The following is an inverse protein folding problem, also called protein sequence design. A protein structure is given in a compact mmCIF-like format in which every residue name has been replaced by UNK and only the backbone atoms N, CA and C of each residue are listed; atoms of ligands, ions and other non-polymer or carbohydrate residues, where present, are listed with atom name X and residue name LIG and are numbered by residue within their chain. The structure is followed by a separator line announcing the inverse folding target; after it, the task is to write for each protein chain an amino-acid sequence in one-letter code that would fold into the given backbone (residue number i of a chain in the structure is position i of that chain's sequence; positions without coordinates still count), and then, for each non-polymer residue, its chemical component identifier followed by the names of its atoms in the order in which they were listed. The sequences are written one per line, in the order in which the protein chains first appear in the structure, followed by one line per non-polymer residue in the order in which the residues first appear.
data_IF_987551752608
#
_entry.id   IF_987551752608
#
_cell.length_a   1.000
_cell.length_b   1.000
_cell.length_c   1.000
_cell.angle_alpha   90.00
_cell.angle_beta   90.00
_cell.angle_gamma   90.00
#
_symmetry.space_group_name_H-M   'P 1'
#
loop_
_entity.id
_entity.type
_entity.pdbx_description
1 polymer ?
#
# COMPACT_ATOMS: atom_id res chain seq x y z
N UNK A 1 5.64 48.00 34.45
CA UNK A 1 5.69 48.08 32.74
C UNK A 1 6.81 47.00 31.74
N UNK A 2 7.97 47.03 32.17
CA UNK A 2 8.78 45.92 32.03
C UNK A 2 8.70 44.57 32.12
N UNK A 3 7.80 44.08 33.38
CA UNK A 3 7.63 42.87 33.52
C UNK A 3 6.65 42.37 33.28
N UNK A 4 5.35 43.56 32.47
CA UNK A 4 4.32 42.74 32.20
C UNK A 4 5.22 42.52 30.10
N UNK A 5 5.91 43.49 29.72
CA UNK A 5 6.14 42.94 28.35
C UNK A 5 7.10 41.40 28.12
N UNK A 6 8.21 41.22 29.38
CA UNK A 6 8.82 39.92 29.49
C UNK A 6 7.76 38.97 29.85
N UNK A 7 6.78 38.66 30.45
CA UNK A 7 5.68 37.79 30.03
C UNK A 7 4.77 37.98 29.09
N UNK A 8 4.50 38.59 28.41
CA UNK A 8 3.72 38.38 27.00
C UNK A 8 4.85 37.68 25.97
N UNK A 9 6.73 38.12 26.41
CA UNK A 9 7.36 37.67 25.09
C UNK A 9 7.33 36.13 25.47
N UNK A 10 7.69 36.29 26.55
CA UNK A 10 7.81 34.66 27.45
C UNK A 10 6.52 33.58 26.87
N UNK A 11 5.14 34.27 26.90
CA UNK A 11 3.73 33.85 26.36
C UNK A 11 3.87 33.22 24.94
N UNK A 12 4.23 34.98 24.42
CA UNK A 12 4.01 33.86 22.96
C UNK A 12 5.15 33.24 22.27
N UNK A 13 6.58 33.40 23.28
CA UNK A 13 7.27 31.96 22.82
C UNK A 13 7.12 30.55 23.07
N UNK A 14 6.79 30.74 24.46
CA UNK A 14 5.95 29.03 24.64
C UNK A 14 5.21 28.73 23.60
N UNK A 15 3.89 29.68 23.69
CA UNK A 15 2.77 29.60 22.52
C UNK A 15 3.29 29.25 21.29
N UNK A 16 4.79 29.46 20.83
CA UNK A 16 5.08 28.91 19.28
C UNK A 16 5.73 27.62 19.46
N UNK A 17 6.30 27.68 20.73
CA UNK A 17 7.36 26.19 20.85
C UNK A 17 6.21 25.27 20.92
N UNK A 18 4.73 25.25 21.30
CA UNK A 18 4.12 24.79 21.67
C UNK A 18 3.31 24.37 20.29
N UNK A 19 2.93 25.09 19.37
CA UNK A 19 2.37 24.76 18.05
C UNK A 19 3.29 23.96 17.39
N UNK A 20 4.45 24.55 17.31
CA UNK A 20 5.56 23.92 16.36
C UNK A 20 5.61 22.27 17.28
N UNK A 21 5.63 21.75 18.38
CA UNK A 21 5.36 20.57 18.80
C UNK A 21 4.02 19.79 18.32
N UNK A 22 3.23 20.63 18.42
CA UNK A 22 2.31 20.16 17.64
C UNK A 22 1.68 19.87 16.27
N UNK A 23 2.65 20.82 15.65
CA UNK A 23 2.54 20.31 14.27
C UNK A 23 3.35 19.40 14.10
N UNK A 24 4.38 18.78 14.54
CA UNK A 24 5.82 17.87 14.21
C UNK A 24 4.41 16.76 14.79
N UNK A 25 3.91 16.53 15.68
CA UNK A 25 4.02 15.52 16.47
C UNK A 25 2.55 14.90 15.48
N UNK A 26 1.46 15.71 14.86
CA UNK A 26 0.36 15.56 14.18
C UNK A 26 1.08 15.11 12.52
N UNK A 27 1.96 15.57 12.10
CA UNK A 27 2.82 15.04 10.93
C UNK A 27 3.49 13.41 11.23
N UNK A 28 3.67 13.47 12.00
CA UNK A 28 4.52 12.30 12.98
C UNK A 28 3.49 11.02 12.60
N UNK A 29 1.92 11.41 13.13
CA UNK A 29 0.41 10.49 13.20
C UNK A 29 0.23 10.25 12.01
N UNK A 30 0.24 11.00 11.13
CA UNK A 30 -0.13 11.09 9.57
C UNK A 30 0.48 10.27 9.08
N UNK A 31 2.25 10.28 8.91
CA UNK A 31 3.03 9.04 8.45
C UNK A 31 2.27 8.11 8.69
N UNK A 32 1.23 7.68 9.27
CA UNK A 32 1.11 5.70 10.08
C UNK A 32 -0.28 5.72 9.89
N UNK A 33 -1.38 7.03 10.08
CA UNK A 33 -3.03 7.16 10.18
C UNK A 33 -3.10 8.02 9.26
N UNK A 34 -4.25 7.57 7.78
CA UNK A 34 -4.90 8.29 6.93
C UNK A 34 -5.74 9.19 7.94
N UNK A 35 -5.54 10.76 7.46
CA UNK A 35 -6.17 11.84 8.12
C UNK A 35 -7.39 11.31 8.75
N UNK A 36 -8.77 11.16 8.12
CA UNK A 36 -9.42 11.01 8.67
C UNK A 36 -9.97 10.02 9.93
N UNK A 37 -9.11 8.62 9.98
CA UNK A 37 -8.75 8.25 10.86
C UNK A 37 -7.97 8.40 11.92
N UNK A 38 -6.92 9.59 11.98
CA UNK A 38 -6.17 9.93 12.78
C UNK A 38 -7.69 11.64 13.95
N UNK A 39 -8.09 11.79 12.89
CA UNK A 39 -9.17 12.98 13.63
C UNK A 39 -10.42 11.99 14.61
N UNK A 40 -10.49 10.90 14.01
CA UNK A 40 -11.73 10.00 14.34
C UNK A 40 -10.73 9.74 15.47
N UNK A 41 -9.89 8.86 15.45
CA UNK A 41 -8.95 8.62 17.45
C UNK A 41 -8.47 9.62 18.16
N UNK A 42 -8.19 11.57 17.68
CA UNK A 42 -8.74 12.07 18.29
C UNK A 42 -9.67 12.72 19.27
N UNK A 43 -10.62 12.16 18.71
CA UNK A 43 -12.24 13.04 18.90
C UNK A 43 -12.40 11.49 20.19
N UNK A 44 -12.00 10.70 20.67
CA UNK A 44 -12.20 9.47 21.32
C UNK A 44 -13.07 8.50 20.81
N UNK A 45 -12.97 8.56 19.69
CA UNK A 45 -13.73 7.04 19.04
C UNK A 45 -12.85 6.00 19.56
N UNK A 46 -13.28 5.06 20.20
CA UNK A 46 -12.22 3.52 20.28
C UNK A 46 -12.57 2.31 19.51
N UNK A 47 -13.68 2.53 18.22
CA UNK A 47 -13.93 1.23 17.45
C UNK A 47 -13.96 1.64 16.19
N UNK A 48 -13.13 2.05 15.19
CA UNK A 48 -12.69 2.29 14.02
C UNK A 48 -13.41 1.12 12.80
N UNK A 49 -14.41 1.58 11.97
CA UNK A 49 -14.59 0.38 10.78
C UNK A 49 -15.83 1.02 9.83
N UNK A 50 -14.90 0.79 9.00
CA UNK A 50 -15.85 1.45 7.74
C UNK A 50 -15.86 0.77 6.72
N UNK A 51 -17.03 0.08 6.34
CA UNK A 51 -17.29 -0.76 5.12
C UNK A 51 -16.97 -0.05 3.51
N UNK A 52 -16.29 -0.62 2.46
CA UNK A 52 -16.41 -0.07 1.25
C UNK A 52 -16.52 -0.94 0.09
N UNK A 53 -17.11 -0.44 -0.77
CA UNK A 53 -17.49 -1.31 -1.61
C UNK A 53 -16.62 -1.28 -3.24
N UNK A 54 -16.46 -2.42 -3.86
CA UNK A 54 -15.48 -2.32 -5.05
C UNK A 54 -14.10 -1.45 -4.87
N UNK A 55 -13.32 -1.86 -3.69
CA UNK A 55 -11.99 -1.57 -3.73
C UNK A 55 -11.10 -2.26 -4.14
N UNK A 56 -9.87 -2.13 -5.45
CA UNK A 56 -9.30 -2.80 -5.82
C UNK A 56 -7.86 -2.69 -5.21
N UNK A 57 -7.55 -4.08 -5.27
CA UNK A 57 -6.15 -4.56 -3.79
C UNK A 57 -5.32 -5.23 -4.84
N UNK A 58 -4.30 -4.48 -4.23
CA UNK A 58 -2.83 -4.74 -4.66
C UNK A 58 -2.19 -5.72 -4.04
N UNK A 59 -1.29 -6.43 -3.58
CA UNK A 59 -0.10 -7.23 -3.18
C UNK A 59 0.70 -7.80 -4.10
N UNK A 60 1.77 -7.25 -4.57
CA UNK A 60 3.50 -7.11 -5.06
C UNK A 60 4.29 -7.78 -3.87
N UNK A 61 5.27 -8.78 -4.32
CA UNK A 61 6.07 -9.31 -3.79
C UNK A 61 7.30 -9.75 -4.51
N UNK A 62 8.42 -9.65 -3.85
CA UNK A 62 9.54 -9.54 -4.64
C UNK A 62 10.16 -11.44 -4.58
N UNK A 63 10.28 -12.00 -5.82
CA UNK A 63 10.34 -13.07 -5.97
C UNK A 63 11.49 -13.68 -5.49
N UNK A 64 11.99 -14.85 -4.62
CA UNK A 64 12.74 -15.00 -4.26
C UNK A 64 13.65 -14.55 -3.11
N UNK A 65 12.85 -13.85 -2.61
CA UNK A 65 13.46 -12.51 -1.83
C UNK A 65 14.32 -13.72 -0.35
N UNK A 66 13.30 -14.41 0.01
CA UNK A 66 14.33 -15.15 1.35
C UNK A 66 15.45 -15.67 0.43
N UNK A 67 15.45 -16.72 0.07
CA UNK A 67 17.08 -17.04 -0.49
C UNK A 67 18.08 -16.23 -0.92
N UNK A 68 18.00 -15.14 -1.03
CA UNK A 68 18.41 -13.82 -1.86
C UNK A 68 18.84 -13.04 -0.37
N UNK A 69 18.51 -13.09 0.22
CA UNK A 69 18.27 -11.92 1.65
C UNK A 69 19.16 -12.53 2.49
N UNK A 70 19.62 -13.91 2.38
CA UNK A 70 20.38 -14.60 3.49
C UNK A 70 21.83 -14.54 3.03
N UNK A 71 22.02 -13.65 2.32
CA UNK A 71 23.25 -13.80 1.04
C UNK A 71 23.41 -11.87 1.25
N UNK A 72 22.98 -11.01 2.48
CA UNK A 72 23.59 -9.80 2.94
C UNK A 72 23.36 -10.37 4.01
N UNK A 73 24.11 -9.23 4.59
CA UNK A 73 24.20 -8.44 5.87
C UNK A 73 22.96 -7.32 6.11
N UNK A 74 22.86 -7.48 7.17
CA UNK A 74 21.32 -7.00 7.78
C UNK A 74 21.45 -5.55 7.26
N UNK A 75 22.31 -4.40 7.31
CA UNK A 75 22.32 -3.01 7.02
C UNK A 75 21.97 -2.74 5.64
N UNK A 76 22.94 -3.87 4.40
CA UNK A 76 22.37 -4.12 3.09
C UNK A 76 21.19 -4.44 2.79
N UNK A 77 20.44 -5.48 3.27
CA UNK A 77 18.68 -6.06 3.32
C UNK A 77 18.04 -4.43 3.27
N UNK A 78 18.49 -3.87 4.17
CA UNK A 78 17.14 -2.98 5.26
C UNK A 78 17.34 -1.49 4.13
N UNK A 79 18.42 -1.15 3.76
CA UNK A 79 18.94 -0.32 2.44
C UNK A 79 17.76 -0.59 0.95
N UNK A 80 18.16 -1.89 1.31
CA UNK A 80 17.86 -2.70 -0.45
C UNK A 80 16.05 -1.82 -0.64
N UNK A 81 15.49 -2.97 1.02
CA UNK A 81 13.88 -2.96 0.72
C UNK A 81 13.59 -1.23 0.88
N UNK A 82 14.55 -0.77 1.74
CA UNK A 82 13.72 0.75 1.88
C UNK A 82 13.44 1.55 0.56
N UNK A 83 14.97 1.14 -0.45
CA UNK A 83 14.91 2.01 -1.68
C UNK A 83 14.13 1.40 -2.40
N UNK A 84 13.37 0.10 -2.34
CA UNK A 84 12.34 -0.80 -3.50
C UNK A 84 11.36 0.13 -3.03
N UNK A 85 10.95 -0.25 -1.66
CA UNK A 85 9.77 0.84 -1.20
C UNK A 85 9.77 2.54 -1.16
N UNK A 86 10.44 3.01 -1.22
CA UNK A 86 10.29 4.11 -1.22
C UNK A 86 10.09 4.88 -2.75
N UNK A 87 10.27 3.77 -3.67
CA UNK A 87 9.78 3.69 -5.16
C UNK A 87 8.66 3.61 -5.17
N UNK A 88 8.30 2.36 -4.85
CA UNK A 88 6.86 2.06 -4.77
C UNK A 88 5.50 3.53 -4.09
N UNK A 89 6.13 3.78 -2.73
CA UNK A 89 5.60 5.00 -2.17
C UNK A 89 5.34 6.28 -2.89
N UNK A 90 6.09 6.33 -3.77
CA UNK A 90 6.55 7.69 -4.56
C UNK A 90 5.05 7.24 -5.96
N UNK A 91 5.13 6.09 -6.39
CA UNK A 91 4.34 5.34 -6.95
C UNK A 91 3.00 5.27 -6.81
N UNK A 92 2.91 5.48 -5.31
CA UNK A 92 1.25 5.27 -4.71
C UNK A 92 0.85 6.55 -5.11
N UNK A 93 1.77 7.75 -4.64
CA UNK A 93 1.25 9.12 -4.52
C UNK A 93 0.74 9.57 -5.75
N UNK A 94 1.23 9.22 -6.64
CA UNK A 94 1.46 9.89 -7.68
C UNK A 94 0.53 9.26 -8.65
N UNK A 95 -0.32 8.29 -8.46
CA UNK A 95 -1.33 7.29 -8.77
C UNK A 95 -2.67 7.70 -7.87
N UNK A 96 -2.28 8.18 -6.69
CA UNK A 96 -3.55 8.11 -5.74
C UNK A 96 -4.18 7.09 -5.32
N UNK A 97 -3.03 6.13 -5.37
CA UNK A 97 -3.31 5.13 -4.57
C UNK A 97 -2.90 5.09 -3.19
N UNK A 98 -3.62 4.25 -1.98
CA UNK A 98 -3.62 4.12 -0.84
C UNK A 98 -2.49 3.14 -0.31
N UNK A 99 -1.55 3.32 0.08
CA UNK A 99 -0.64 2.51 0.65
C UNK A 99 -0.89 2.00 2.13
N UNK A 100 -1.00 0.13 2.06
CA UNK A 100 -1.78 0.20 3.87
C UNK A 100 -0.58 -0.29 4.64
N UNK A 101 0.47 -1.22 4.03
CA UNK A 101 1.68 -1.98 4.98
C UNK A 101 2.44 -2.49 3.79
N UNK A 102 3.86 -2.78 4.78
CA UNK A 102 4.37 -4.20 3.70
C UNK A 102 4.58 -5.33 4.71
N UNK A 103 4.43 -5.87 4.46
CA UNK A 103 4.86 -7.83 4.77
C UNK A 103 5.86 -8.55 4.51
N UNK A 104 6.89 -8.15 5.50
CA UNK A 104 8.17 -9.00 4.52
C UNK A 104 8.51 -7.77 3.69
N UNK A 105 8.80 -8.57 2.26
CA UNK A 105 8.84 -8.71 0.88
C UNK A 105 7.99 -8.08 0.42
N UNK A 106 6.80 -8.14 1.07
CA UNK A 106 5.58 -8.06 0.54
C UNK A 106 4.85 -6.48 0.44
N UNK A 107 4.64 -5.91 -0.61
CA UNK A 107 3.84 -4.04 -0.59
C UNK A 107 2.35 -4.43 -0.81
N UNK A 108 1.45 -3.78 -0.16
CA UNK A 108 0.04 -3.68 0.08
C UNK A 108 -0.60 -2.50 -0.10
N UNK A 109 -1.24 -2.60 -1.38
CA UNK A 109 -1.77 -0.70 -1.30
C UNK A 109 -3.04 -0.94 -1.90
N UNK A 110 -3.86 -0.27 -1.99
CA UNK A 110 -5.24 0.02 -2.45
C UNK A 110 -5.53 0.99 -3.50
N UNK A 111 -6.64 0.93 -4.35
CA UNK A 111 -7.68 2.27 -4.94
C UNK A 111 -8.96 1.98 -4.52
N UNK A 112 -9.65 3.20 -3.91
CA UNK A 112 -10.92 3.11 -4.63
C UNK A 112 -11.84 3.13 -3.44
N UNK A 113 -10.97 3.65 -2.24
CA UNK A 113 -11.57 3.59 -0.49
C UNK A 113 -12.30 4.77 -0.62
N UNK A 114 -12.29 5.89 -1.69
CA UNK A 114 -13.10 7.26 -1.70
C UNK A 114 -13.00 7.13 -3.01
N UNK A 115 -14.08 8.04 -3.89
CA UNK A 115 -14.10 8.18 -5.05
C UNK A 115 -14.43 7.07 -6.64
N UNK A 116 -14.08 7.16 -7.53
CA UNK A 116 -14.76 6.75 -8.67
C UNK A 116 -13.61 4.89 -8.57
N UNK A 117 -14.59 4.08 -8.29
CA UNK A 117 -13.63 2.93 -8.38
C UNK A 117 -12.89 2.20 -9.88
N UNK A 118 -13.78 2.45 -10.75
CA UNK A 118 -12.49 2.20 -12.06
C UNK A 118 -12.45 3.24 -12.40
N UNK A 119 -11.90 4.10 -11.73
CA UNK A 119 -10.58 5.56 -12.13
C UNK A 119 -9.60 4.83 -11.64
N UNK A 120 -9.77 4.12 -10.18
CA UNK A 120 -8.85 3.83 -9.39
C UNK A 120 -8.50 2.40 -9.63
N UNK A 121 -9.11 1.81 -10.22
CA UNK A 121 -8.50 0.20 -10.46
C UNK A 121 -7.34 0.61 -11.72
N UNK A 122 -8.35 1.47 -12.42
CA UNK A 122 -7.03 1.93 -13.57
C UNK A 122 -5.71 2.67 -13.42
N UNK A 123 -5.76 3.25 -12.39
CA UNK A 123 -4.77 3.92 -11.53
C UNK A 123 -3.74 2.61 -11.18
N UNK A 124 -4.19 1.89 -9.89
CA UNK A 124 -3.41 0.63 -9.74
C UNK A 124 -3.03 0.21 -10.68
N UNK A 125 -3.63 -0.39 -11.68
CA UNK A 125 -3.13 -1.08 -12.86
C UNK A 125 -1.72 -0.40 -13.64
N UNK A 126 -2.05 0.50 -13.68
CA UNK A 126 -1.22 1.82 -14.17
C UNK A 126 0.66 1.82 -13.58
N UNK A 127 -0.20 1.96 -12.12
CA UNK A 127 1.09 2.26 -10.87
C UNK A 127 1.66 0.72 -10.97
N UNK A 128 1.34 -0.95 -10.77
CA UNK A 128 1.76 -1.39 -10.66
C UNK A 128 2.65 -2.05 -12.16
N UNK A 129 2.34 -1.79 -13.18
CA UNK A 129 3.09 -1.16 -14.44
C UNK A 129 4.36 -0.79 -14.27
N UNK A 130 4.36 0.49 -14.02
CA UNK A 130 5.47 1.24 -13.91
C UNK A 130 6.55 0.50 -12.46
N UNK A 131 5.77 -0.25 -11.50
CA UNK A 131 6.67 -0.93 -10.02
C UNK A 131 7.61 -2.00 -11.03
N UNK A 132 7.10 -2.75 -12.52
CA UNK A 132 7.74 -3.78 -12.44
C UNK A 132 8.51 -3.30 -13.51
N UNK A 133 8.52 -1.90 -13.92
CA UNK A 133 9.42 -1.08 -14.82
C UNK A 133 10.67 -0.67 -13.78
N UNK A 134 9.98 0.17 -12.71
CA UNK A 134 11.28 1.35 -11.68
C UNK A 134 12.00 -0.18 -11.46
N UNK A 135 11.26 -0.88 -11.22
CA UNK A 135 12.15 -2.15 -10.09
C UNK A 135 13.19 -2.77 -11.23
N UNK A 136 13.01 -3.23 -12.99
CA UNK A 136 14.05 -3.71 -13.56
C UNK A 136 14.91 -2.75 -14.00
N UNK A 137 14.76 -1.07 -13.63
CA UNK A 137 15.71 -0.15 -13.86
C UNK A 137 16.50 0.00 -12.67
N UNK A 138 16.46 -0.76 -11.40
CA UNK A 138 16.65 -0.57 -10.19
C UNK A 138 17.75 -1.68 -10.03
N UNK A 139 17.55 -2.72 -10.61
CA UNK A 139 18.26 -4.16 -10.89
C UNK A 139 19.55 -4.01 -11.81
N UNK A 140 19.84 -3.09 -12.33
CA UNK A 140 21.21 -2.53 -13.04
C UNK A 140 21.68 -1.49 -12.39
N UNK A 141 21.58 -1.44 -11.14
CA UNK A 141 22.90 -0.36 -10.38
C UNK A 141 22.60 -1.85 -8.75
N UNK A 142 21.89 -2.99 -8.90
CA UNK A 142 22.31 -3.71 -7.84
C UNK A 142 22.72 -5.21 -8.25
N UNK A 143 24.01 -5.35 -8.18
CA UNK A 143 24.99 -6.38 -8.68
C UNK A 143 24.50 -7.94 -7.74
N UNK A 144 23.77 -7.41 -6.23
CA UNK A 144 23.70 -8.65 -5.59
C UNK A 144 22.51 -9.33 -5.09
N UNK A 145 21.16 -8.59 -5.89
CA UNK A 145 19.89 -9.54 -6.43
C UNK A 145 19.63 -9.35 -7.31
N UNK A 146 18.70 -9.83 -7.71
CA UNK A 146 17.71 -10.18 -9.13
C UNK A 146 16.49 -10.05 -8.90
N UNK A 147 16.11 -8.53 -8.58
CA UNK A 147 14.67 -8.59 -8.12
C UNK A 147 13.52 -8.30 -9.01
N UNK A 148 12.33 -8.89 -8.81
CA UNK A 148 11.50 -9.67 -9.63
C UNK A 148 10.02 -9.27 -8.77
N UNK A 149 9.05 -8.65 -9.30
CA UNK A 149 8.23 -8.75 -8.69
C UNK A 149 6.72 -9.57 -9.05
N UNK A 150 6.02 -10.62 -8.30
CA UNK A 150 4.85 -10.94 -9.00
C UNK A 150 3.70 -9.88 -7.99
N UNK A 151 3.38 -9.68 -8.80
CA UNK A 151 1.73 -8.80 -8.46
C UNK A 151 0.50 -9.63 -8.65
N UNK A 152 -0.47 -9.29 -8.25
CA UNK A 152 -1.85 -9.67 -7.86
C UNK A 152 -2.84 -8.82 -7.40
N UNK A 153 -3.85 -8.65 -7.81
CA UNK A 153 -5.17 -7.48 -8.36
C UNK A 153 -5.90 -8.28 -8.21
N UNK A 154 -7.27 -7.54 -7.40
CA UNK A 154 -8.54 -8.04 -7.32
C UNK A 154 -9.64 -7.17 -6.26
N UNK A 155 -10.25 -7.26 -7.27
CA UNK A 155 -11.71 -6.17 -6.86
C UNK A 155 -13.03 -6.55 -6.23
N UNK A 156 -12.91 -6.06 -5.03
CA UNK A 156 -14.25 -6.59 -4.47
C UNK A 156 -14.69 -5.51 -3.29
N UNK A 157 -15.54 -5.86 -2.24
CA UNK A 157 -15.77 -5.04 -0.68
C UNK A 157 -14.71 -5.37 0.40
N UNK A 158 -14.60 -4.20 0.98
CA UNK A 158 -13.80 -4.79 2.32
C UNK A 158 -14.18 -3.87 3.39
N UNK A 159 -13.78 -3.62 4.55
CA UNK A 159 -13.74 -3.22 5.60
C UNK A 159 -12.16 -2.84 6.38
N UNK A 160 -12.30 -1.19 6.31
CA UNK A 160 -11.14 -0.76 6.79
C UNK A 160 -11.35 -0.56 8.66
N UNK A 161 -10.04 -0.49 8.93
CA UNK A 161 -10.51 0.47 10.40
C UNK A 161 -9.15 0.08 11.09
N UNK A 162 -9.27 0.20 13.00
CA UNK A 162 -8.53 0.63 13.40
C UNK A 162 -8.03 -0.68 14.56
N UNK A 163 -7.50 -1.12 14.87
CA UNK A 163 -7.07 -2.23 15.78
C UNK A 163 -5.91 -2.26 17.19
N UNK A 164 -6.33 -2.44 18.12
CA UNK A 164 -4.75 -2.18 19.02
C UNK A 164 -5.35 -1.37 20.10
N UNK A 165 -4.74 -1.52 21.13
CA UNK A 165 -4.46 -0.64 22.26
C UNK A 165 -3.47 0.46 22.14
N UNK A 166 -2.25 -0.17 22.68
CA UNK A 166 -1.10 0.58 22.48
C UNK A 166 -0.14 1.04 21.33
N UNK A 167 -0.27 0.31 20.19
CA UNK A 167 0.08 -0.20 18.64
C UNK A 167 -1.12 0.37 18.07
N UNK A 168 -1.99 1.07 17.57
CA UNK A 168 -2.68 1.09 16.37
C UNK A 168 -2.48 0.72 15.04
N UNK A 169 -3.16 -0.25 14.45
CA UNK A 169 -2.68 -0.66 12.98
C UNK A 169 -3.89 -0.83 12.55
N UNK A 170 -3.59 -0.06 11.12
CA UNK A 170 -4.84 0.61 10.19
C UNK A 170 -4.67 -0.69 8.97
N UNK A 171 -5.82 -1.06 9.24
CA UNK A 171 -5.54 -2.65 8.11
C UNK A 171 -7.11 -2.85 7.35
N UNK A 172 -6.96 -3.26 6.58
CA UNK A 172 -8.05 -4.02 5.75
C UNK A 172 -8.58 -5.52 5.87
N UNK A 173 -10.02 -5.93 6.06
CA UNK A 173 -9.96 -6.86 6.34
C UNK A 173 -11.40 -7.22 5.27
N UNK A 174 -11.63 -8.54 4.69
CA UNK A 174 -12.64 -8.93 3.94
C UNK A 174 -12.01 -10.31 3.10
N UNK A 175 -13.40 -11.36 2.47
CA UNK A 175 -12.79 -12.18 1.24
C UNK A 175 -11.70 -11.54 0.19
N UNK A 176 -11.75 -10.15 -0.29
CA UNK A 176 -11.54 -9.52 -1.38
C UNK A 176 -9.61 -9.25 -1.09
N UNK A 177 -9.85 -9.16 0.46
CA UNK A 177 -8.28 -9.29 0.54
C UNK A 177 -7.05 -10.64 0.45
N UNK A 178 -8.28 -11.10 0.90
CA UNK A 178 -7.86 -12.92 0.36
C UNK A 178 -7.39 -13.34 -0.71
N UNK A 179 -8.61 -13.17 -1.62
CA UNK A 179 -8.21 -13.32 -3.27
C UNK A 179 -7.33 -12.07 -3.63
N UNK A 180 -7.19 -11.13 -3.28
CA UNK A 180 -5.84 -10.62 -4.14
C UNK A 180 -4.33 -11.25 -3.73
N UNK A 181 -4.31 -11.41 -2.53
CA UNK A 181 -3.47 -12.23 -1.91
C UNK A 181 -3.01 -13.76 -3.00
N UNK A 182 -4.27 -13.82 -3.15
CA UNK A 182 -4.17 -15.52 -4.18
C UNK A 182 -4.03 -15.25 -5.24
N UNK A 183 -4.35 -13.84 -5.83
CA UNK A 183 -3.66 -13.33 -7.43
C UNK A 183 -2.34 -13.11 -7.37
N UNK A 184 -1.74 -12.68 -6.20
CA UNK A 184 -0.44 -12.49 -6.18
C UNK A 184 0.54 -13.84 -6.42
N UNK A 185 0.27 -14.61 -5.48
CA UNK A 185 0.91 -16.01 -5.03
C UNK A 185 0.72 -17.10 -6.41
N UNK A 186 -0.56 -16.76 -7.14
CA UNK A 186 0.12 -17.72 -8.28
C UNK A 186 0.27 -16.92 -9.32
N UNK A 187 0.58 -15.36 -9.35
CA UNK A 187 1.40 -14.88 -10.40
C UNK A 187 2.60 -15.88 -10.77
N UNK A 188 3.03 -14.65 -11.83
CA UNK A 188 4.69 -15.36 -12.72
C UNK A 188 5.38 -14.37 -12.37
N UNK A 189 6.89 -14.54 -12.22
CA UNK A 189 7.66 -13.31 -12.23
C UNK A 189 7.68 -12.10 -13.44
N UNK A 190 7.84 -11.08 -12.72
CA UNK A 190 7.49 -9.79 -13.84
C UNK A 190 6.08 -9.73 -14.34
N UNK A 191 5.24 -10.62 -14.17
CA UNK A 191 3.58 -10.44 -14.44
C UNK A 191 2.65 -9.98 -13.55
N UNK A 192 2.06 -9.05 -13.91
CA UNK A 192 0.67 -8.29 -13.38
C UNK A 192 -0.73 -9.46 -13.43
N UNK A 193 -1.03 -9.79 -12.53
CA UNK A 193 -2.15 -10.83 -12.28
C UNK A 193 -3.13 -10.79 -11.91
N UNK A 194 -4.54 -10.52 -12.25
CA UNK A 194 -5.93 -9.43 -12.07
C UNK A 194 -7.07 -11.07 -12.00
N UNK A 195 -7.62 -10.65 -11.15
CA UNK A 195 -9.12 -11.33 -11.10
C UNK A 195 -10.29 -11.09 -12.52
N UNK A 196 -10.86 -12.27 -12.50
CA UNK A 196 -12.15 -11.57 -13.12
C UNK A 196 -13.02 -10.36 -13.14
N UNK A 197 -13.18 -10.33 -11.51
CA UNK A 197 -13.70 -9.31 -11.05
C UNK A 197 -13.01 -7.68 -11.88
N UNK A 198 -11.71 -7.40 -11.68
CA UNK A 198 -11.14 -6.71 -11.91
C UNK A 198 -11.03 -6.21 -13.38
N UNK A 199 -10.89 -7.48 -13.88
CA UNK A 199 -10.84 -7.56 -15.75
C UNK A 199 -12.48 -7.42 -16.07
N UNK A 200 -13.40 -7.59 -16.10
CA UNK A 200 -14.84 -6.82 -15.63
C UNK A 200 -14.87 -4.93 -16.14
N UNK A 201 -14.09 -4.88 -15.11
CA UNK A 201 -14.19 -3.62 -15.12
C UNK A 201 -13.13 -2.59 -15.68
N UNK A 202 -12.17 -3.05 -16.25
CA UNK A 202 -11.06 -2.59 -16.87
C UNK A 202 -10.65 -3.23 -18.38
N UNK A 203 -11.66 -4.04 -18.52
CA UNK A 203 -11.08 -4.36 -20.04
C UNK A 203 -10.73 -3.59 -21.18
N UNK A 204 -11.84 -2.27 -21.01
CA UNK A 204 -11.73 -1.74 -22.51
C UNK A 204 -10.11 -0.98 -22.33
N UNK A 205 -9.50 -1.19 -21.18
CA UNK A 205 -8.33 -0.12 -20.98
C UNK A 205 -6.54 -0.54 -20.82
N UNK A 206 -6.60 -2.10 -21.22
CA UNK A 206 -5.63 -2.83 -21.35
C UNK A 206 -5.68 -4.08 -22.16
N UNK A 207 -4.83 -4.45 -22.68
CA UNK A 207 -4.69 -6.13 -23.18
C UNK A 207 -4.70 -6.73 -21.96
N UNK A 208 -5.02 -8.38 -22.23
CA UNK A 208 -4.92 -9.39 -21.46
C UNK A 208 -4.92 -10.93 -21.96
N UNK A 209 -3.98 -11.46 -21.24
CA UNK A 209 -4.05 -13.03 -21.62
C UNK A 209 -4.73 -13.74 -20.54
N UNK A 210 -5.96 -14.10 -21.35
CA UNK A 210 -6.69 -14.95 -20.44
C UNK A 210 -5.76 -16.56 -19.90
N UNK A 211 -5.87 -16.84 -18.46
CA UNK A 211 -5.20 -18.00 -17.72
C UNK A 211 -6.81 -18.83 -17.14
N UNK A 212 -7.34 -20.16 -18.12
CA UNK A 212 -8.22 -20.78 -17.55
C UNK A 212 -8.22 -21.59 -16.53
N UNK A 213 -9.25 -21.85 -16.08
CA UNK A 213 -9.26 -23.02 -14.91
C UNK A 213 -8.11 -23.14 -13.65
N UNK A 214 -7.60 -21.87 -13.57
CA UNK A 214 -6.72 -22.02 -12.65
C UNK A 214 -7.58 -22.03 -10.77
N UNK A 215 -6.58 -23.13 -10.45
CA UNK A 215 -6.60 -23.64 -8.94
C UNK A 215 -6.34 -22.90 -7.73
N UNK A 216 -7.31 -21.98 -7.52
CA UNK A 216 -7.31 -21.02 -6.57
C UNK A 216 -7.47 -22.04 -4.68
N UNK A 217 -6.58 -21.71 -4.00
CA UNK A 217 -6.92 -22.62 -2.45
C UNK A 217 -8.14 -21.79 -2.22
N UNK A 218 -9.26 -22.44 -1.40
CA UNK A 218 -10.26 -21.56 -0.97
C UNK A 218 -11.47 -21.24 -1.82
N UNK A 219 -11.08 -20.76 -3.09
CA UNK A 219 -11.70 -20.70 -3.93
C UNK A 219 -12.45 -21.98 -4.76
N UNK A 220 -11.52 -22.61 -5.71
CA UNK A 220 -11.63 -23.84 -6.59
C UNK A 220 -11.31 -23.06 -7.74
N UNK A 221 -11.85 -23.87 -8.73
CA UNK A 221 -11.44 -23.57 -10.35
C UNK A 221 -11.93 -21.96 -11.13
N UNK A 222 -10.73 -21.41 -11.42
CA UNK A 222 -11.17 -19.68 -11.73
C UNK A 222 -10.58 -19.19 -12.86
N UNK A 223 -11.49 -18.45 -13.73
CA UNK A 223 -10.55 -17.85 -14.91
C UNK A 223 -9.80 -16.45 -14.47
N UNK A 224 -8.69 -16.00 -14.93
CA UNK A 224 -7.71 -15.05 -14.09
C UNK A 224 -7.25 -14.47 -15.37
N UNK A 225 -6.35 -13.30 -15.49
CA UNK A 225 -5.82 -12.69 -16.67
C UNK A 225 -4.59 -12.36 -16.27
N UNK A 226 -3.34 -12.17 -17.01
CA UNK A 226 -1.98 -11.43 -17.05
C UNK A 226 -2.54 -10.09 -17.80
N UNK A 227 -2.22 -9.40 -17.31
CA UNK A 227 -2.31 -7.66 -18.16
C UNK A 227 -0.90 -7.69 -19.29
N UNK A 228 -1.08 -7.12 -20.40
CA UNK A 228 0.21 -7.01 -21.41
C UNK A 228 0.82 -5.40 -21.18
#
# INVERSE_FOLDING_TARGET
CIEKKHLRDKEKRLMKELKEEQEKSEKLLLNILPNDIAQRLKTGETTIATKHGQVSILFADIVNFTPQSALLNPNELVIILNDVFSIFDDLSTSYNIEKIKTIGDSYFAVGGLSGDSKKSAINLVKMAKEMVKRLHALNETIDKMDLRLRIGIHCGDVVTGVIGKHKFAYDLWGSAVNFASRMESTSEPGKIHISENLHKLIKEKFRFIKRKGLMVKGVGKIDSYFVE
#
